data_IF_495904367760
#
_entry.id   IF_495904367760
#
_cell.length_a   1.000
_cell.length_b   1.000
_cell.length_c   1.000
_cell.angle_alpha   90.00
_cell.angle_beta   90.00
_cell.angle_gamma   90.00
#
_symmetry.space_group_name_H-M   'P 1'
#
loop_
_entity.id
_entity.type
_entity.pdbx_description
1 polymer ?
#
# COMPACT_ATOMS: atom_id res chain seq x y z
N UNK A 1 11.23 0.80 1.61
CA UNK A 1 11.63 2.19 0.78
C UNK A 1 11.37 2.52 -0.20
N UNK A 2 9.85 2.88 -0.92
CA UNK A 2 9.72 2.75 -2.54
C UNK A 2 10.66 4.02 -3.29
N UNK A 3 11.64 3.14 -3.66
CA UNK A 3 12.77 4.11 -4.36
C UNK A 3 12.59 4.73 -5.72
N UNK A 4 12.13 6.11 -5.73
CA UNK A 4 11.91 6.13 -7.47
C UNK A 4 12.47 6.17 -8.02
N UNK A 5 12.03 5.13 -9.36
CA UNK A 5 13.08 5.53 -10.78
C UNK A 5 13.37 6.44 -11.55
N UNK A 6 14.53 6.56 -11.17
CA UNK A 6 14.29 8.81 -11.93
C UNK A 6 14.98 7.82 -13.08
N UNK A 7 14.85 7.03 -13.62
CA UNK A 7 15.26 6.60 -15.22
C UNK A 7 14.78 5.87 -15.74
N UNK A 8 13.07 5.37 -15.60
CA UNK A 8 11.91 4.30 -15.89
C UNK A 8 11.95 4.15 -17.06
N UNK A 9 12.42 2.46 -16.96
CA UNK A 9 12.72 1.79 -18.41
C UNK A 9 11.71 1.85 -19.00
N UNK A 10 11.34 1.76 -20.49
CA UNK A 10 10.61 2.22 -21.58
C UNK A 10 9.07 1.31 -21.71
N UNK A 11 9.13 0.40 -20.66
CA UNK A 11 7.92 -0.30 -19.93
C UNK A 11 7.24 -0.09 -18.84
N UNK A 12 8.07 0.68 -17.96
CA UNK A 12 7.60 1.70 -17.01
C UNK A 12 6.56 2.86 -17.27
N UNK A 13 6.84 3.62 -18.19
CA UNK A 13 6.05 4.43 -19.47
C UNK A 13 5.11 4.41 -19.72
N UNK A 14 5.30 3.35 -21.07
CA UNK A 14 4.06 2.47 -21.29
C UNK A 14 2.71 1.93 -20.58
N UNK A 15 3.36 1.35 -19.46
CA UNK A 15 2.36 0.88 -18.35
C UNK A 15 1.50 1.99 -17.74
N UNK A 16 2.37 3.01 -17.53
CA UNK A 16 1.94 4.64 -17.04
C UNK A 16 1.21 5.03 -18.02
N UNK A 17 1.11 5.31 -19.10
CA UNK A 17 0.38 5.37 -20.58
C UNK A 17 -1.10 4.99 -20.14
N UNK A 18 -1.49 3.64 -19.87
CA UNK A 18 -2.27 2.47 -20.07
C UNK A 18 -2.92 3.27 -19.11
N UNK A 19 -2.10 2.82 -17.79
CA UNK A 19 -2.72 3.01 -16.84
C UNK A 19 -3.80 4.76 -16.65
N UNK A 20 -3.09 5.28 -17.43
CA UNK A 20 -4.05 6.71 -17.29
C UNK A 20 -4.86 6.88 -18.12
N UNK A 21 -4.46 6.07 -19.37
CA UNK A 21 -6.00 6.02 -20.53
C UNK A 21 -7.42 4.83 -19.16
N UNK A 22 -7.16 4.26 -18.87
CA UNK A 22 -8.29 3.98 -17.95
C UNK A 22 -8.12 4.24 -17.12
N UNK A 23 -7.71 4.83 -16.16
CA UNK A 23 -8.39 5.98 -14.82
C UNK A 23 -9.12 7.16 -15.41
N UNK A 24 -8.63 7.73 -16.83
CA UNK A 24 -9.43 8.89 -17.19
C UNK A 24 -10.51 8.31 -17.98
N UNK A 25 -10.04 7.61 -18.32
CA UNK A 25 -11.64 6.79 -19.44
C UNK A 25 -12.72 6.35 -18.43
N UNK A 26 -12.35 5.76 -16.93
CA UNK A 26 -13.65 5.32 -16.04
C UNK A 26 -14.05 6.57 -15.62
N UNK A 27 -12.78 7.80 -15.02
CA UNK A 27 -13.50 9.27 -14.24
C UNK A 27 -14.36 10.27 -15.74
N UNK A 28 -13.72 9.90 -16.98
CA UNK A 28 -14.98 10.78 -17.81
C UNK A 28 -16.13 9.84 -17.91
N UNK A 29 -16.25 8.51 -17.58
CA UNK A 29 -17.45 7.91 -17.74
C UNK A 29 -18.30 8.49 -16.43
N UNK A 30 -17.84 8.27 -15.39
CA UNK A 30 -17.91 8.59 -14.19
C UNK A 30 -18.87 10.26 -14.25
N UNK A 31 -17.83 11.74 -14.94
CA UNK A 31 -18.21 12.70 -15.16
C UNK A 31 -20.02 12.54 -15.69
N UNK A 32 -19.93 11.76 -17.29
CA UNK A 32 -20.89 12.25 -17.90
C UNK A 32 -22.58 11.21 -17.62
N UNK A 33 -21.96 10.20 -16.83
CA UNK A 33 -22.78 9.51 -16.18
C UNK A 33 -23.65 10.04 -14.50
N UNK A 34 -22.95 10.66 -14.04
CA UNK A 34 -22.81 10.81 -12.30
C UNK A 34 -23.20 12.06 -11.98
N UNK A 35 -22.60 13.15 -13.45
CA UNK A 35 -22.28 14.42 -13.32
C UNK A 35 -23.29 14.99 -14.15
N UNK A 36 -23.29 14.73 -15.23
CA UNK A 36 -24.44 15.30 -16.07
C UNK A 36 -23.77 16.17 -17.18
N UNK A 37 -22.28 16.62 -17.12
CA UNK A 37 -21.26 17.08 -17.77
C UNK A 37 -20.95 16.69 -18.77
N UNK A 38 -21.81 16.92 -20.03
CA UNK A 38 -21.30 16.16 -21.19
C UNK A 38 -19.71 16.81 -21.76
N UNK A 39 -19.73 17.98 -21.32
CA UNK A 39 -18.50 18.96 -22.01
C UNK A 39 -16.91 18.37 -21.38
N UNK A 40 -17.58 18.42 -20.16
CA UNK A 40 -16.04 18.22 -19.31
C UNK A 40 -15.72 16.35 -19.44
N UNK A 41 -16.85 15.77 -19.80
CA UNK A 41 -16.46 13.36 -19.83
C UNK A 41 -15.43 14.25 -21.09
N UNK A 42 -16.10 14.95 -22.45
CA UNK A 42 -15.43 15.13 -23.70
C UNK A 42 -13.47 15.14 -23.40
N UNK A 43 -13.71 16.46 -22.24
CA UNK A 43 -12.00 16.87 -22.51
C UNK A 43 -11.53 16.22 -21.87
N UNK A 44 -11.60 15.06 -20.25
CA UNK A 44 -11.80 14.04 -19.53
C UNK A 44 -10.61 13.23 -20.70
N UNK A 45 -11.95 12.75 -21.05
CA UNK A 45 -11.38 11.17 -22.69
C UNK A 45 -10.59 11.89 -22.99
N UNK A 46 -10.65 13.30 -24.20
CA UNK A 46 -9.44 13.64 -24.97
C UNK A 46 -8.40 13.28 -24.25
N UNK A 47 -7.88 14.31 -23.03
CA UNK A 47 -6.63 14.18 -22.11
C UNK A 47 -6.45 12.96 -22.03
N UNK A 48 -7.20 11.97 -21.74
CA UNK A 48 -6.77 10.64 -21.46
C UNK A 48 -6.70 9.44 -22.26
N UNK A 49 -7.24 10.04 -23.53
CA UNK A 49 -6.11 8.99 -25.15
C UNK A 49 -5.30 9.84 -25.90
N UNK A 50 -5.36 11.30 -25.41
CA UNK A 50 -3.78 11.58 -25.90
C UNK A 50 -2.62 11.62 -24.90
N UNK A 51 -2.78 11.03 -23.77
CA UNK A 51 -1.75 10.67 -23.15
C UNK A 51 -1.97 9.26 -22.73
N UNK A 52 -2.30 8.81 -22.71
CA UNK A 52 -2.09 6.93 -23.63
C UNK A 52 -1.74 6.93 -25.20
N UNK A 53 -2.24 7.37 -26.16
CA UNK A 53 -1.67 7.58 -27.42
C UNK A 53 0.06 8.29 -27.42
N UNK A 54 0.02 9.09 -26.53
CA UNK A 54 1.84 9.68 -26.08
C UNK A 54 2.42 8.67 -25.36
N UNK A 55 1.70 7.48 -24.65
CA UNK A 55 2.17 6.57 -23.67
C UNK A 55 2.78 5.50 -24.93
N UNK A 56 2.08 5.20 -26.32
CA UNK A 56 2.81 4.63 -26.66
C UNK A 56 3.78 4.89 -28.21
N UNK A 57 3.36 6.37 -28.58
CA UNK A 57 3.98 6.49 -29.59
C UNK A 57 5.61 7.45 -29.46
N UNK A 58 5.70 7.70 -27.80
CA UNK A 58 6.40 9.08 -27.63
C UNK A 58 6.71 8.76 -26.09
N UNK A 59 7.60 8.15 -25.58
CA UNK A 59 7.62 7.53 -24.50
C UNK A 59 8.43 9.10 -24.01
N UNK A 60 9.73 9.63 -24.69
CA UNK A 60 10.49 10.50 -24.22
C UNK A 60 9.81 11.88 -23.59
N UNK A 61 8.50 12.55 -24.25
CA UNK A 61 7.63 13.65 -23.67
C UNK A 61 7.00 12.74 -22.61
N UNK A 62 6.74 11.78 -22.11
CA UNK A 62 5.91 11.19 -20.76
C UNK A 62 6.88 11.53 -19.52
N UNK A 63 8.27 11.32 -19.79
CA UNK A 63 8.81 11.43 -18.88
C UNK A 63 9.17 12.32 -18.01
N UNK A 64 8.83 14.05 -18.53
CA UNK A 64 8.87 14.95 -17.64
C UNK A 64 7.18 14.51 -16.81
N UNK A 65 6.50 14.36 -17.20
CA UNK A 65 4.82 14.05 -16.62
C UNK A 65 4.80 13.22 -15.55
N UNK A 66 5.69 11.63 -16.04
CA UNK A 66 5.51 10.75 -15.00
C UNK A 66 6.58 11.51 -14.11
N UNK A 67 7.49 12.07 -14.10
CA UNK A 67 8.50 12.56 -12.89
C UNK A 67 7.87 13.42 -12.10
N UNK A 68 7.28 14.29 -12.37
CA UNK A 68 6.45 14.97 -11.43
C UNK A 68 4.84 14.53 -11.10
N UNK A 69 4.43 13.82 -11.49
CA UNK A 69 3.32 13.00 -11.01
C UNK A 69 3.96 12.28 -9.64
N UNK A 70 5.11 11.25 -10.35
CA UNK A 70 5.61 10.47 -9.11
C UNK A 70 6.29 11.20 -7.97
N UNK A 71 6.42 12.37 -7.97
CA UNK A 71 6.99 13.32 -6.98
C UNK A 71 5.93 13.92 -6.19
N UNK A 72 4.72 14.22 -6.77
CA UNK A 72 3.44 14.34 -5.93
C UNK A 72 2.70 13.10 -5.13
N UNK A 73 2.73 11.85 -5.90
CA UNK A 73 2.27 11.26 -5.55
C UNK A 73 2.91 10.63 -4.09
N UNK A 74 4.60 10.61 -4.08
CA UNK A 74 5.60 10.21 -2.71
C UNK A 74 4.49 10.38 -1.73
N UNK A 75 4.97 12.00 -1.35
CA UNK A 75 4.14 12.10 -0.26
C UNK A 75 2.75 11.78 0.70
N UNK A 76 1.99 12.07 -0.78
CA UNK A 76 0.68 11.64 -0.46
C UNK A 76 0.33 9.93 -0.68
N UNK A 77 1.29 8.88 -0.81
CA UNK A 77 1.92 7.35 -0.55
C UNK A 77 2.20 7.34 0.67
N UNK A 78 3.07 8.06 1.32
CA UNK A 78 3.39 7.97 2.67
C UNK A 78 2.24 8.12 3.56
N UNK A 79 1.41 9.63 3.46
CA UNK A 79 0.84 9.75 4.28
C UNK A 79 -0.27 8.12 4.24
N UNK A 80 -1.04 7.95 2.97
CA UNK A 80 -2.14 6.67 3.23
C UNK A 80 -1.42 5.47 3.70
N UNK A 81 -0.20 5.51 3.27
CA UNK A 81 0.58 3.81 3.80
C UNK A 81 0.44 4.37 5.62
N UNK A 82 0.69 5.35 5.93
CA UNK A 82 0.62 5.53 7.66
C UNK A 82 -0.81 6.00 8.66
N UNK A 83 -1.73 6.31 7.30
CA UNK A 83 -3.19 6.17 7.97
C UNK A 83 -4.00 4.85 7.66
N UNK A 84 -3.11 3.75 6.63
CA UNK A 84 -3.69 2.89 6.48
C UNK A 84 -3.07 2.03 7.69
N UNK A 85 -1.93 1.91 7.84
CA UNK A 85 -1.75 1.40 9.35
C UNK A 85 -1.94 1.56 10.45
N UNK A 86 -2.41 3.03 10.75
CA UNK A 86 -3.34 3.56 11.49
C UNK A 86 -4.93 2.77 11.77
N UNK A 87 -5.27 2.76 10.88
CA UNK A 87 -6.34 2.08 10.51
C UNK A 87 -6.59 0.93 10.76
N UNK A 88 -5.73 -0.20 10.61
CA UNK A 88 -5.23 -1.40 10.79
C UNK A 88 -5.09 -1.43 12.04
N UNK A 89 -4.38 -0.72 12.64
CA UNK A 89 -4.10 -1.18 14.13
C UNK A 89 -4.83 -0.52 15.53
N UNK A 90 -5.50 0.53 15.22
CA UNK A 90 -6.60 0.95 15.59
C UNK A 90 -8.31 0.19 15.45
N UNK A 91 -8.21 0.41 14.76
CA UNK A 91 -9.56 -0.47 13.73
C UNK A 91 -9.66 -1.92 13.94
N UNK A 92 -8.62 -2.77 13.80
CA UNK A 92 -8.24 -4.14 13.70
C UNK A 92 -7.32 -4.44 15.28
N UNK A 93 -6.14 -4.11 15.54
CA UNK A 93 -5.59 -4.84 16.35
C UNK A 93 -6.44 -4.47 17.70
N UNK A 94 -6.12 -2.93 18.24
CA UNK A 94 -6.59 -2.62 19.53
C UNK A 94 -7.55 -2.68 19.87
N UNK A 95 -9.45 -2.88 19.18
CA UNK A 95 -10.30 -3.65 19.70
C UNK A 95 -9.89 -4.82 19.92
N UNK A 96 -9.20 -5.47 19.04
CA UNK A 96 -8.96 -6.88 19.93
C UNK A 96 -8.28 -7.23 20.95
N UNK A 97 -7.11 -6.41 20.87
CA UNK A 97 -6.42 -6.40 22.68
C UNK A 97 -7.18 -6.39 23.71
N UNK A 98 -8.76 -5.67 23.35
CA UNK A 98 -9.37 -4.98 24.64
C UNK A 98 -10.31 -5.89 24.71
N UNK A 99 -11.22 -6.74 23.46
CA UNK A 99 -11.88 -7.81 23.79
C UNK A 99 -11.19 -8.83 24.55
N UNK A 100 -10.10 -9.45 24.14
CA UNK A 100 -9.13 -10.32 25.31
C UNK A 100 -8.39 -9.86 26.49
N UNK A 101 -8.63 -8.36 26.86
CA UNK A 101 -8.36 -7.77 28.36
C UNK A 101 -9.58 -8.15 29.21
N UNK A 102 -10.78 -7.80 28.57
CA UNK A 102 -12.33 -7.73 28.74
C UNK A 102 -12.40 -9.36 29.30
N UNK A 103 -11.93 -10.41 28.13
CA UNK A 103 -12.31 -11.55 28.54
C UNK A 103 -11.22 -12.28 29.19
N UNK A 104 -10.16 -11.48 29.90
CA UNK A 104 -9.57 -12.11 31.32
C UNK A 104 -8.32 -12.91 31.00
N UNK A 105 -8.11 -12.77 29.25
CA UNK A 105 -6.88 -14.17 28.83
C UNK A 105 -5.62 -12.81 28.63
N UNK A 106 -4.75 -13.09 29.42
CA UNK A 106 -3.67 -12.10 29.20
C UNK A 106 -1.95 -13.22 28.16
N UNK A 107 -2.47 -12.96 27.23
CA UNK A 107 -1.73 -13.96 26.23
C UNK A 107 0.05 -13.40 27.00
N UNK A 108 0.15 -12.38 26.70
CA UNK A 108 1.59 -11.47 26.97
C UNK A 108 2.21 -11.61 28.60
N UNK A 109 1.25 -11.95 29.39
CA UNK A 109 1.46 -12.15 30.76
C UNK A 109 2.23 -11.29 30.80
N UNK A 110 1.51 -9.65 30.95
CA UNK A 110 2.09 -8.54 31.15
C UNK A 110 1.48 -7.89 32.50
N UNK A 111 0.55 -8.65 33.17
CA UNK A 111 0.07 -8.14 34.23
C UNK A 111 1.60 -8.96 35.11
N UNK A 112 2.16 -7.91 36.29
CA UNK A 112 3.26 -8.16 36.75
C UNK A 112 3.08 -9.16 37.61
N UNK A 113 3.52 -9.96 37.80
CA UNK A 113 3.36 -11.64 38.67
C UNK A 113 4.43 -11.05 39.69
N UNK A 114 3.98 -11.45 41.07
CA UNK A 114 4.45 -10.90 41.96
C UNK A 114 5.64 -12.13 42.79
N UNK A 115 6.85 -11.95 41.65
CA UNK A 115 7.97 -12.62 41.32
C UNK A 115 9.12 -11.58 40.88
N UNK A 116 10.52 -12.72 41.20
CA UNK A 116 11.58 -11.54 41.08
C UNK A 116 11.94 -11.78 39.69
N UNK A 117 11.25 -12.73 38.86
CA UNK A 117 11.94 -12.80 37.89
C UNK A 117 10.50 -13.69 36.78
N UNK A 118 10.79 -12.97 35.10
CA UNK A 118 9.82 -13.44 34.47
C UNK A 118 10.45 -14.61 33.34
N UNK A 119 11.35 -15.07 34.30
CA UNK A 119 12.12 -16.39 33.83
C UNK A 119 11.24 -17.94 33.93
N UNK A 120 10.86 -18.09 32.22
CA UNK A 120 10.09 -19.52 32.61
C UNK A 120 11.20 -20.48 32.26
N UNK A 121 11.10 -21.68 33.17
CA UNK A 121 11.72 -22.93 33.43
C UNK A 121 11.55 -23.87 32.27
N UNK A 122 12.54 -23.87 31.54
CA UNK A 122 12.46 -25.13 30.44
C UNK A 122 12.03 -26.10 31.54
N UNK A 123 10.53 -26.82 31.10
CA UNK A 123 10.45 -28.18 31.57
C UNK A 123 11.10 -29.24 30.76
N UNK A 124 11.74 -29.06 29.79
CA UNK A 124 11.38 -30.04 28.70
C UNK A 124 13.52 -30.14 28.76
N UNK A 125 14.54 -31.08 29.27
CA UNK A 125 15.38 -31.31 28.57
C UNK A 125 15.79 -31.93 27.02
N UNK A 126 15.82 -31.12 26.24
CA UNK A 126 16.09 -31.75 24.52
C UNK A 126 17.30 -32.57 24.46
N UNK A 127 16.41 -33.94 24.50
CA UNK A 127 17.63 -34.97 24.63
C UNK A 127 18.78 -34.03 22.78
N UNK A 128 20.49 -34.00 23.64
CA UNK A 128 21.25 -33.58 22.81
C UNK A 128 21.41 -34.54 21.38
N UNK A 129 21.38 -35.72 21.41
CA UNK A 129 21.09 -36.69 20.17
C UNK A 129 20.08 -35.72 18.84
N UNK A 130 19.24 -34.93 19.39
CA UNK A 130 17.90 -34.33 18.64
C UNK A 130 18.33 -33.14 17.66
N UNK A 131 19.89 -32.39 18.06
CA UNK A 131 20.60 -32.06 17.34
C UNK A 131 21.44 -32.38 16.03
N UNK A 132 22.01 -33.55 16.26
CA UNK A 132 22.61 -34.29 14.99
C UNK A 132 21.71 -34.87 14.10
N UNK A 133 19.95 -34.96 14.02
CA UNK A 133 19.27 -35.03 13.16
C UNK A 133 18.19 -34.11 12.33
N UNK A 134 18.88 -32.32 12.29
CA UNK A 134 18.56 -31.69 11.60
C UNK A 134 19.61 -31.61 10.27
N UNK A 135 19.38 -32.56 9.42
CA UNK A 135 19.80 -32.58 7.84
C UNK A 135 19.04 -31.73 6.78
#
# INVERSE_FOLDING_TARGET
MITPSWHPPRHELRTFGIVAFFVFGVLGLALRFHFGHPVAAWVVWGIGTFAGVMGLAAPFQLYLLYLVVTVVALPIGLVVSNVVLGVIYFGIMTPLGWVMRLSGRDPLRLRKPAVESFWIPRTHKRDPASYYRQS
#
